data_IF_648816464767
#
_entry.id   IF_648816464767
#
_cell.length_a   1.000
_cell.length_b   1.000
_cell.length_c   1.000
_cell.angle_alpha   90.00
_cell.angle_beta   90.00
_cell.angle_gamma   90.00
#
_symmetry.space_group_name_H-M   'P 1'
#
loop_
_entity.id
_entity.type
_entity.pdbx_description
1 polymer ?
#
# COMPACT_ATOMS: atom_id res chain seq x y z
N UNK A 1 -15.44 -12.85 -8.06
CA UNK A 1 -16.84 -12.18 -9.18
C UNK A 1 -16.69 -12.72 -10.24
N UNK A 2 -18.29 -12.72 -10.71
CA UNK A 2 -18.65 -13.69 -12.10
C UNK A 2 -19.26 -12.80 -12.69
N UNK A 3 -18.64 -12.95 -14.39
CA UNK A 3 -18.95 -11.80 -15.36
C UNK A 3 -19.92 -12.55 -16.65
N UNK A 4 -20.51 -11.88 -17.21
CA UNK A 4 -21.19 -13.08 -18.52
C UNK A 4 -20.51 -11.65 -19.36
N UNK A 5 -19.88 -12.82 -20.56
CA UNK A 5 -19.19 -12.01 -21.89
C UNK A 5 -20.44 -11.01 -22.19
N UNK A 6 -20.34 -10.22 -23.00
CA UNK A 6 -21.41 -9.54 -23.37
C UNK A 6 -22.99 -8.98 -22.94
N UNK A 7 -23.06 -9.78 -21.56
CA UNK A 7 -24.06 -9.25 -20.87
C UNK A 7 -24.42 -7.96 -19.88
N UNK A 8 -24.97 -7.82 -19.69
CA UNK A 8 -25.43 -6.33 -18.14
C UNK A 8 -23.96 -6.36 -17.25
N UNK A 9 -23.48 -5.14 -17.04
CA UNK A 9 -22.22 -5.27 -15.40
C UNK A 9 -23.42 -5.85 -14.23
N UNK A 10 -22.30 -6.48 -13.94
CA UNK A 10 -23.07 -7.48 -12.20
C UNK A 10 -23.14 -6.49 -11.21
N UNK A 11 -24.09 -6.44 -10.33
CA UNK A 11 -24.09 -5.64 -9.17
C UNK A 11 -23.37 -4.75 -8.56
N UNK A 12 -21.41 -5.36 -9.00
CA UNK A 12 -20.75 -4.33 -8.26
C UNK A 12 -19.85 -3.33 -9.70
N UNK A 13 -20.34 -3.28 -10.59
CA UNK A 13 -19.87 -2.51 -11.58
C UNK A 13 -19.24 -3.32 -12.48
N UNK A 14 -18.91 -4.25 -12.51
CA UNK A 14 -17.33 -5.21 -12.96
C UNK A 14 -18.63 -5.50 -14.57
N UNK A 15 -18.08 -5.93 -15.75
CA UNK A 15 -18.14 -5.90 -16.92
C UNK A 15 -17.22 -6.58 -17.92
N UNK A 16 -17.87 -7.44 -18.68
CA UNK A 16 -16.65 -8.40 -19.83
C UNK A 16 -17.66 -8.62 -20.97
N UNK A 17 -16.64 -7.72 -22.12
CA UNK A 17 -17.01 -7.79 -23.95
C UNK A 17 -16.39 -8.46 -24.59
N UNK A 18 -16.60 -9.13 -25.52
CA UNK A 18 -15.62 -9.68 -26.64
C UNK A 18 -15.49 -8.24 -27.72
N UNK A 19 -14.38 -7.97 -27.84
CA UNK A 19 -13.75 -7.39 -29.11
C UNK A 19 -13.00 -8.02 -29.86
N UNK A 20 -12.90 -7.45 -31.56
CA UNK A 20 -12.31 -7.81 -32.35
C UNK A 20 -10.87 -9.04 -32.03
N UNK A 21 -10.46 -9.72 -32.56
CA UNK A 21 -8.79 -10.37 -32.39
C UNK A 21 -8.11 -9.76 -32.96
N UNK A 22 -7.08 -8.83 -32.80
CA UNK A 22 -6.06 -8.43 -33.41
C UNK A 22 -4.65 -9.30 -34.05
N UNK A 23 -4.14 -9.59 -35.10
CA UNK A 23 -3.72 -10.23 -35.82
C UNK A 23 -3.56 -10.50 -37.01
N UNK A 24 -2.56 -11.00 -38.16
CA UNK A 24 -1.95 -10.52 -39.19
C UNK A 24 -2.37 -12.13 -39.82
N UNK A 25 -3.12 -12.99 -39.86
CA UNK A 25 -3.48 -14.21 -40.22
C UNK A 25 -4.67 -14.78 -40.18
N UNK A 26 -5.60 -14.19 -41.14
CA UNK A 26 -7.32 -15.26 -41.39
C UNK A 26 -6.99 -17.06 -40.71
N UNK A 27 -6.30 -17.64 -41.45
CA UNK A 27 -6.09 -18.70 -40.80
C UNK A 27 -5.87 -19.10 -39.15
N UNK A 28 -5.27 -18.32 -38.35
CA UNK A 28 -4.93 -18.48 -36.77
C UNK A 28 -5.96 -17.83 -36.01
N UNK A 29 -7.41 -16.86 -36.88
CA UNK A 29 -8.52 -16.53 -36.09
C UNK A 29 -9.82 -17.73 -34.92
N UNK A 30 -9.56 -19.12 -35.85
CA UNK A 30 -10.28 -20.07 -35.53
C UNK A 30 -10.60 -19.99 -34.23
N UNK A 31 -9.20 -20.23 -33.02
CA UNK A 31 -9.42 -20.77 -31.86
C UNK A 31 -8.86 -19.55 -31.00
N UNK A 32 -9.28 -18.34 -31.58
CA UNK A 32 -8.85 -17.14 -30.51
C UNK A 32 -9.67 -16.01 -30.11
N UNK A 33 -9.87 -16.13 -28.68
CA UNK A 33 -11.39 -14.82 -28.36
C UNK A 33 -10.13 -13.54 -27.21
N UNK A 34 -10.82 -12.40 -28.05
CA UNK A 34 -10.29 -11.67 -27.43
C UNK A 34 -11.54 -10.80 -26.20
N UNK A 35 -11.00 -10.81 -25.09
CA UNK A 35 -12.36 -9.86 -24.22
C UNK A 35 -11.49 -8.75 -23.92
N UNK A 36 -12.21 -7.70 -23.59
CA UNK A 36 -12.22 -6.53 -22.75
C UNK A 36 -12.84 -6.88 -21.47
N UNK A 37 -12.55 -6.53 -20.34
CA UNK A 37 -12.68 -6.80 -18.84
C UNK A 37 -12.55 -5.53 -18.47
N UNK A 38 -13.69 -4.75 -17.72
CA UNK A 38 -13.40 -3.31 -17.25
C UNK A 38 -14.31 -3.64 -15.94
N UNK A 39 -13.36 -3.03 -15.15
CA UNK A 39 -13.37 -2.35 -13.18
C UNK A 39 -14.24 -1.70 -12.59
N UNK A 40 -14.82 -1.78 -11.78
CA UNK A 40 -15.50 -0.08 -11.02
C UNK A 40 -14.02 0.02 -10.30
N UNK A 41 -13.80 1.47 -10.26
CA UNK A 41 -13.09 2.25 -9.29
C UNK A 41 -13.02 1.96 -8.16
N UNK A 42 -13.61 0.97 -7.32
CA UNK A 42 -14.16 0.74 -6.01
C UNK A 42 -13.76 -0.74 -6.04
N UNK A 43 -12.98 -1.12 -7.02
CA UNK A 43 -12.67 -2.84 -6.99
C UNK A 43 -12.02 -2.84 -5.68
N UNK A 44 -12.03 -4.27 -4.98
CA UNK A 44 -11.38 -4.45 -4.15
C UNK A 44 -10.07 -4.95 -4.40
N UNK A 45 -8.46 -3.87 -3.78
CA UNK A 45 -7.59 -4.11 -3.96
C UNK A 45 -6.69 -5.68 -4.16
N UNK A 46 -5.73 -6.26 -4.37
CA UNK A 46 -4.96 -7.65 -4.13
C UNK A 46 -4.89 -8.02 -5.63
N UNK A 47 -4.71 -9.56 -4.74
CA UNK A 47 -4.26 -10.21 -6.34
C UNK A 47 -5.54 -11.08 -6.69
N UNK A 48 -5.55 -11.02 -7.65
CA UNK A 48 -7.21 -11.95 -8.11
C UNK A 48 -6.32 -13.60 -9.28
N UNK A 49 -7.25 -14.14 -8.72
CA UNK A 49 -7.49 -15.69 -10.27
C UNK A 49 -8.43 -15.13 -10.55
N UNK A 50 -7.96 -15.74 -12.02
CA UNK A 50 -8.59 -15.56 -12.90
C UNK A 50 -9.58 -17.40 -13.58
N UNK A 51 -10.79 -16.87 -13.78
CA UNK A 51 -11.48 -18.51 -14.04
C UNK A 51 -12.51 -18.46 -15.40
N UNK A 52 -12.21 -19.02 -16.35
CA UNK A 52 -13.37 -18.69 -17.69
C UNK A 52 -13.89 -19.96 -17.38
N UNK A 53 -15.19 -20.25 -17.39
CA UNK A 53 -16.57 -21.21 -17.58
C UNK A 53 -16.88 -21.15 -18.78
N UNK A 54 -16.96 -21.89 -19.35
CA UNK A 54 -17.56 -22.10 -21.21
C UNK A 54 -18.56 -23.19 -20.79
N UNK A 55 -19.71 -22.56 -21.36
CA UNK A 55 -21.03 -23.59 -21.33
C UNK A 55 -21.23 -24.13 -23.11
N UNK A 56 -21.22 -25.11 -23.82
CA UNK A 56 -21.19 -25.61 -24.47
C UNK A 56 -22.85 -25.49 -25.04
N UNK A 57 -23.19 -24.40 -26.34
CA UNK A 57 -24.55 -24.41 -26.68
C UNK A 57 -25.18 -25.82 -27.66
N UNK A 58 -25.20 -26.75 -26.87
CA UNK A 58 -25.41 -28.18 -27.45
C UNK A 58 -27.15 -27.49 -27.78
N UNK A 59 -27.60 -27.47 -29.11
CA UNK A 59 -29.38 -27.50 -29.04
C UNK A 59 -30.23 -28.05 -28.07
N UNK A 60 -30.99 -27.86 -27.75
CA UNK A 60 -32.43 -27.59 -26.65
C UNK A 60 -33.15 -29.19 -27.21
N UNK A 61 -32.79 -29.89 -28.15
CA UNK A 61 -33.40 -30.99 -28.76
C UNK A 61 -33.02 -32.08 -28.68
N UNK A 62 -31.77 -32.65 -28.13
CA UNK A 62 -31.57 -33.78 -28.10
C UNK A 62 -30.99 -34.49 -26.81
N UNK A 63 -30.24 -33.88 -25.36
CA UNK A 63 -30.64 -34.46 -24.47
C UNK A 63 -30.70 -33.86 -23.01
N UNK A 64 -31.29 -34.00 -22.25
CA UNK A 64 -31.83 -33.24 -21.19
C UNK A 64 -30.63 -32.76 -20.20
N UNK A 65 -30.72 -31.38 -20.27
CA UNK A 65 -29.45 -30.93 -19.65
C UNK A 65 -29.02 -31.32 -18.27
N UNK A 66 -27.82 -32.18 -18.56
CA UNK A 66 -27.76 -32.34 -16.97
C UNK A 66 -26.23 -31.78 -16.90
N UNK A 67 -25.64 -31.31 -16.35
CA UNK A 67 -24.46 -30.60 -15.29
C UNK A 67 -23.23 -30.48 -15.77
N UNK A 68 -23.02 -31.01 -16.81
CA UNK A 68 -22.10 -32.34 -17.17
C UNK A 68 -21.39 -31.47 -18.53
N UNK A 69 -22.06 -30.50 -18.79
CA UNK A 69 -21.31 -29.52 -20.64
C UNK A 69 -21.08 -28.38 -19.91
N UNK A 70 -20.41 -28.29 -18.66
CA UNK A 70 -19.68 -26.92 -18.29
C UNK A 70 -17.92 -26.83 -17.93
N UNK A 71 -17.32 -26.58 -18.79
CA UNK A 71 -15.75 -26.40 -18.67
C UNK A 71 -14.96 -25.27 -18.27
N UNK A 72 -14.44 -25.23 -17.07
CA UNK A 72 -13.84 -24.23 -16.12
C UNK A 72 -12.00 -24.19 -16.26
N UNK A 73 -11.77 -23.39 -17.07
CA UNK A 73 -10.30 -22.80 -16.94
C UNK A 73 -9.62 -22.26 -15.96
N UNK A 74 -8.72 -22.94 -15.52
CA UNK A 74 -8.12 -22.16 -14.21
C UNK A 74 -6.66 -21.40 -15.25
N UNK A 75 -6.65 -19.80 -15.22
CA UNK A 75 -5.95 -19.69 -15.61
C UNK A 75 -4.53 -19.39 -14.27
N UNK A 76 -3.47 -19.57 -14.75
CA UNK A 76 -2.31 -19.64 -13.53
C UNK A 76 -1.54 -18.06 -13.41
N UNK A 77 -2.47 -16.92 -13.96
CA UNK A 77 -1.80 -15.82 -14.29
C UNK A 77 -1.78 -15.07 -12.75
N UNK A 78 -0.89 -14.44 -12.12
CA UNK A 78 -1.00 -12.68 -11.19
C UNK A 78 -1.78 -12.34 -11.97
N UNK A 79 -2.67 -11.74 -11.30
CA UNK A 79 -3.43 -10.29 -11.59
C UNK A 79 -3.56 -9.89 -10.20
N UNK A 80 -3.50 -8.31 -10.65
CA UNK A 80 -3.02 -7.35 -9.28
C UNK A 80 -4.53 -6.20 -9.64
N UNK A 81 -4.93 -6.01 -8.93
CA UNK A 81 -5.56 -5.08 -8.82
C UNK A 81 -5.31 -3.80 -7.55
N UNK A 82 -4.94 -2.57 -8.05
CA UNK A 82 -4.72 -1.33 -7.36
C UNK A 82 -5.38 -0.26 -7.54
N UNK A 83 -5.16 0.95 -6.88
CA UNK A 83 -5.88 1.94 -6.79
C UNK A 83 -5.34 2.52 -8.11
N UNK A 84 -6.05 3.47 -8.43
CA UNK A 84 -6.12 4.31 -9.79
C UNK A 84 -5.91 5.81 -9.58
N UNK A 85 -4.76 6.48 -9.85
CA UNK A 85 -4.90 7.69 -9.67
C UNK A 85 -5.29 8.76 -10.26
N UNK A 86 -5.34 8.13 -11.65
CA UNK A 86 -5.37 8.43 -12.96
C UNK A 86 -6.58 8.54 -13.84
N UNK A 87 -8.03 7.67 -13.03
CA UNK A 87 -8.81 7.81 -13.32
C UNK A 87 -9.69 8.85 -12.11
N UNK A 88 -10.66 9.73 -12.85
CA UNK A 88 -11.52 10.90 -12.02
C UNK A 88 -12.56 10.06 -10.49
N UNK A 89 -13.02 8.79 -10.79
CA UNK A 89 -14.24 8.52 -9.83
C UNK A 89 -13.30 7.61 -8.66
N UNK A 90 -11.94 7.15 -9.02
CA UNK A 90 -11.16 6.47 -8.05
C UNK A 90 -11.57 7.64 -6.38
N UNK A 91 -11.04 6.50 -5.37
CA UNK A 91 -10.25 7.57 -4.38
C UNK A 91 -9.63 8.12 -4.32
N UNK A 92 -8.52 7.78 -4.64
CA UNK A 92 -6.86 8.12 -4.87
C UNK A 92 -6.36 9.02 -6.35
N UNK A 93 -8.00 9.24 -6.83
CA UNK A 93 -7.71 10.61 -8.24
C UNK A 93 -6.50 11.62 -8.17
N UNK A 94 -5.25 12.18 -9.00
CA UNK A 94 -4.72 13.20 -9.40
C UNK A 94 -5.39 13.96 -10.02
N UNK A 95 -5.02 14.63 -10.39
CA UNK A 95 -6.18 15.99 -11.61
C UNK A 95 -3.93 16.30 -11.96
N UNK A 96 -3.44 16.59 -11.86
CA UNK A 96 -1.84 16.80 -12.04
C UNK A 96 -1.14 15.68 -12.35
N UNK A 97 -0.65 15.28 -13.75
CA UNK A 97 -0.04 14.11 -13.94
C UNK A 97 1.58 14.14 -13.26
N UNK A 98 1.84 15.44 -13.69
CA UNK A 98 3.22 16.01 -12.49
C UNK A 98 3.48 15.37 -10.77
N UNK A 99 1.79 16.03 -10.40
CA UNK A 99 1.72 14.97 -9.01
C UNK A 99 1.95 13.58 -9.30
N UNK A 100 1.38 12.59 -10.14
CA UNK A 100 0.92 10.99 -10.72
C UNK A 100 2.38 11.02 -10.43
N UNK A 101 3.48 11.31 -11.38
CA UNK A 101 5.43 11.06 -11.64
C UNK A 101 5.93 10.95 -10.49
N UNK A 102 5.44 12.32 -9.54
CA UNK A 102 6.19 12.41 -8.10
C UNK A 102 6.05 11.27 -7.19
N UNK A 103 4.62 11.09 -7.06
CA UNK A 103 3.44 11.07 -5.57
C UNK A 103 3.30 9.64 -5.58
N UNK A 104 3.60 8.73 -7.14
CA UNK A 104 3.29 7.65 -7.31
C UNK A 104 4.55 6.87 -7.88
N UNK A 105 5.08 7.64 -9.28
CA UNK A 105 6.18 7.03 -9.96
C UNK A 105 7.57 7.04 -9.68
N UNK A 106 7.61 7.96 -8.79
CA UNK A 106 8.85 8.31 -8.44
C UNK A 106 9.66 7.15 -7.50
N UNK A 107 10.51 6.55 -7.80
CA UNK A 107 10.96 5.69 -7.12
C UNK A 107 12.25 6.20 -5.79
N UNK A 108 13.02 6.83 -6.22
CA UNK A 108 13.78 7.91 -6.08
C UNK A 108 12.95 9.62 -4.95
N UNK A 109 13.48 9.83 -3.94
CA UNK A 109 12.90 10.62 -2.64
C UNK A 109 14.64 11.37 -2.10
N UNK A 110 14.05 12.04 -1.33
CA UNK A 110 14.72 12.65 0.11
C UNK A 110 14.20 12.88 0.66
N UNK A 111 14.78 12.70 2.43
CA UNK A 111 14.30 13.12 3.52
C UNK A 111 15.16 14.11 4.10
N UNK A 112 14.79 14.36 4.38
CA UNK A 112 15.26 16.00 5.37
C UNK A 112 15.44 15.64 6.89
N UNK A 113 16.48 15.45 7.60
CA UNK A 113 16.96 15.07 8.76
C UNK A 113 17.29 16.33 9.58
N UNK A 114 18.07 16.02 10.68
CA UNK A 114 19.08 17.16 11.21
C UNK A 114 18.31 17.88 11.64
N UNK A 115 18.30 19.42 11.56
CA UNK A 115 17.37 20.55 12.64
C UNK A 115 16.91 21.50 11.46
N UNK A 116 16.28 21.94 12.06
CA UNK A 116 15.95 24.05 11.57
C UNK A 116 17.11 24.73 11.00
N UNK A 117 18.08 24.07 11.49
CA UNK A 117 19.44 25.71 11.49
C UNK A 117 20.23 24.62 10.44
N UNK A 118 19.87 22.95 10.27
CA UNK A 118 21.11 22.65 9.69
C UNK A 118 20.00 21.05 9.02
N UNK A 119 19.28 21.67 7.83
CA UNK A 119 18.82 20.47 7.05
C UNK A 119 19.48 19.52 6.53
N UNK A 120 19.54 18.29 6.60
CA UNK A 120 20.16 17.37 6.05
C UNK A 120 19.65 16.71 5.23
N UNK A 121 19.29 16.78 3.90
CA UNK A 121 18.62 15.40 2.91
C UNK A 121 19.42 14.57 2.93
N UNK A 122 18.70 13.00 3.01
CA UNK A 122 19.26 12.15 2.93
C UNK A 122 18.66 11.43 1.81
N UNK A 123 19.62 10.88 0.51
CA UNK A 123 18.68 10.14 -0.70
C UNK A 123 17.93 9.01 -0.14
N UNK A 124 17.08 8.44 -0.93
CA UNK A 124 16.25 7.24 -0.46
C UNK A 124 15.40 6.75 -1.92
N UNK A 125 15.46 5.40 -2.00
CA UNK A 125 15.35 4.60 -3.16
C UNK A 125 14.29 3.41 -1.84
N UNK A 126 12.93 3.98 -2.60
CA UNK A 126 11.23 3.46 -2.55
C UNK A 126 11.47 2.23 -2.95
N UNK A 127 11.52 2.39 -4.32
CA UNK A 127 11.77 1.07 -5.29
C UNK A 127 10.47 0.34 -4.75
N UNK A 128 9.22 0.80 -5.06
CA UNK A 128 7.95 0.35 -5.04
C UNK A 128 7.46 -0.66 -6.32
N UNK A 129 8.66 -0.28 -7.69
CA UNK A 129 8.43 -1.79 -8.46
C UNK A 129 8.60 -2.91 -7.99
N UNK A 130 9.32 -3.09 -7.50
CA UNK A 130 10.18 -4.51 -6.58
C UNK A 130 9.23 -5.02 -6.27
N UNK A 131 9.24 -6.25 -6.70
CA UNK A 131 8.41 -7.08 -6.33
C UNK A 131 8.10 -7.46 -4.65
N UNK A 132 8.99 -6.96 -4.37
CA UNK A 132 8.67 -6.86 -2.59
C UNK A 132 8.32 -6.61 -2.36
N UNK A 133 7.77 -4.77 -2.78
CA UNK A 133 7.07 -3.73 -2.12
C UNK A 133 5.51 -4.15 -2.23
N UNK A 134 4.92 -4.30 -3.23
CA UNK A 134 3.76 -4.90 -3.32
C UNK A 134 3.63 -6.20 -2.90
N UNK A 135 4.08 -7.13 -2.81
CA UNK A 135 4.13 -8.74 -1.85
C UNK A 135 4.05 -8.35 -0.79
N UNK A 136 5.11 -7.39 -0.29
CA UNK A 136 4.52 -7.08 1.63
C UNK A 136 3.49 -6.17 1.75
N UNK A 137 3.21 -5.00 1.20
CA UNK A 137 2.04 -4.62 1.21
C UNK A 137 0.68 -5.35 1.75
N UNK A 138 0.28 -6.51 0.77
CA UNK A 138 -0.50 -7.64 0.67
C UNK A 138 -0.23 -8.08 1.88
N UNK A 139 0.84 -8.73 1.98
CA UNK A 139 1.19 -9.69 3.51
C UNK A 139 0.84 -9.08 4.43
N UNK A 140 1.59 -8.17 4.85
CA UNK A 140 0.19 -7.12 6.01
C UNK A 140 -0.85 -6.87 5.51
N UNK A 141 -1.76 -6.68 4.71
CA UNK A 141 -3.19 -6.86 5.36
C UNK A 141 -3.67 -8.21 5.34
N UNK A 142 -3.02 -9.36 5.07
CA UNK A 142 -3.57 -10.33 5.40
C UNK A 142 -3.04 -10.81 6.54
N UNK A 143 -1.80 -10.67 6.96
CA UNK A 143 -1.26 -10.21 8.63
C UNK A 143 -1.75 -9.64 9.33
N UNK A 144 -2.92 -8.42 8.95
CA UNK A 144 -3.95 -7.90 9.88
C UNK A 144 -5.24 -8.43 9.79
N UNK A 145 -5.40 -9.58 8.98
CA UNK A 145 -6.28 -10.29 8.38
C UNK A 145 -7.70 -9.50 7.95
N UNK A 146 -7.31 -8.19 7.31
CA UNK A 146 -8.20 -7.43 6.64
C UNK A 146 -9.47 -8.02 5.95
N UNK A 147 -10.39 -7.80 5.93
CA UNK A 147 -11.45 -8.57 5.14
C UNK A 147 -11.56 -7.91 3.96
N UNK A 148 -11.16 -8.94 2.48
CA UNK A 148 -11.21 -8.40 0.98
C UNK A 148 -12.49 -7.04 1.12
N UNK A 149 -13.51 -7.17 1.50
CA UNK A 149 -14.61 -5.68 1.57
C UNK A 149 -14.16 -4.49 2.00
N UNK A 150 -13.02 -4.93 2.94
CA UNK A 150 -12.45 -3.66 3.30
C UNK A 150 -11.09 -2.90 2.75
N UNK A 151 -10.93 -3.48 1.43
CA UNK A 151 -9.16 -3.11 0.90
C UNK A 151 -10.07 -2.28 -0.23
N UNK A 152 -11.00 -1.82 -0.27
CA UNK A 152 -11.88 -0.72 -1.40
C UNK A 152 -11.39 0.49 -0.60
N UNK A 153 -11.06 0.81 0.66
CA UNK A 153 -10.87 2.12 1.35
C UNK A 153 -9.55 2.31 1.33
N UNK A 154 -9.04 3.12 1.08
CA UNK A 154 -7.34 3.90 1.48
C UNK A 154 -7.39 4.23 2.66
N UNK A 155 -7.97 4.60 3.57
CA UNK A 155 -8.12 4.77 5.16
C UNK A 155 -7.78 4.21 5.53
N UNK A 156 -8.81 2.96 5.39
CA UNK A 156 -8.52 2.12 6.38
C UNK A 156 -6.97 1.24 6.32
N UNK A 157 -7.36 0.99 4.61
CA UNK A 157 -5.49 0.54 4.00
C UNK A 157 -4.37 0.90 4.62
N UNK A 158 -4.42 2.50 4.58
CA UNK A 158 -3.10 3.52 4.92
C UNK A 158 -3.09 3.02 7.41
N UNK A 159 -4.18 2.87 7.65
CA UNK A 159 -4.23 2.80 9.15
C UNK A 159 -3.35 1.43 9.09
N UNK A 160 -4.39 0.37 8.58
CA UNK A 160 -3.18 -0.88 9.15
C UNK A 160 -2.05 -0.63 8.43
N UNK A 161 -1.49 -0.25 7.45
CA UNK A 161 -0.74 -0.77 7.35
C UNK A 161 0.88 0.39 8.00
N UNK A 162 0.49 1.35 8.78
CA UNK A 162 1.05 2.64 9.28
C UNK A 162 1.02 1.53 10.93
N UNK A 163 0.23 0.72 11.24
CA UNK A 163 0.31 -0.08 12.53
C UNK A 163 1.10 -1.28 11.98
N UNK A 164 0.75 -1.79 11.11
CA UNK A 164 2.00 -3.09 10.71
C UNK A 164 3.34 -2.44 10.60
N UNK A 165 3.98 -1.44 10.43
CA UNK A 165 5.01 -0.89 9.94
C UNK A 165 5.96 -0.84 11.59
N UNK A 166 5.08 -0.39 12.48
CA UNK A 166 5.77 -0.40 13.82
C UNK A 166 4.38 -1.15 14.79
N UNK A 167 4.76 -2.11 15.06
CA UNK A 167 3.61 -3.62 15.37
C UNK A 167 3.76 -3.03 16.83
N UNK A 168 2.76 -3.02 17.38
CA UNK A 168 2.91 -3.17 19.21
C UNK A 168 3.22 -4.34 19.72
N UNK A 169 3.84 -4.24 21.48
CA UNK A 169 4.49 -5.31 21.94
C UNK A 169 3.02 -6.39 21.74
N UNK A 170 4.27 -7.71 21.65
CA UNK A 170 3.41 -8.83 21.42
C UNK A 170 2.55 -9.62 20.41
N UNK A 171 2.53 -8.08 19.82
CA UNK A 171 2.09 -8.57 18.03
C UNK A 171 2.76 -8.61 17.16
N UNK A 172 3.45 -9.94 16.98
CA UNK A 172 4.17 -10.48 16.07
C UNK A 172 3.84 -10.44 14.67
N UNK A 173 5.11 -9.91 13.95
CA UNK A 173 4.57 -9.87 12.34
C UNK A 173 4.54 -8.18 11.79
N UNK A 174 5.25 -7.26 12.87
CA UNK A 174 5.00 -6.08 11.95
C UNK A 174 7.08 -5.84 11.57
N UNK A 175 7.01 -4.86 10.88
CA UNK A 175 8.37 -5.03 9.98
C UNK A 175 9.30 -4.30 10.94
N UNK A 176 9.24 -3.68 11.88
CA UNK A 176 9.74 -3.35 12.72
C UNK A 176 9.13 -3.80 14.10
N UNK A 177 10.28 -3.74 14.99
CA UNK A 177 10.08 -3.95 16.74
C UNK A 177 9.67 -3.14 17.40
N UNK A 178 8.50 -2.75 18.23
CA UNK A 178 7.90 -1.79 19.34
C UNK A 178 8.60 -1.82 20.40
N UNK A 179 9.11 -3.06 20.76
CA UNK A 179 10.07 -3.45 21.83
C UNK A 179 10.56 -2.45 22.62
N UNK A 180 10.24 -1.35 23.71
CA UNK A 180 10.89 -0.54 24.15
C UNK A 180 12.77 -0.65 24.81
N UNK A 181 13.28 -1.91 24.76
CA UNK A 181 14.25 -2.60 25.32
C UNK A 181 15.63 -3.09 24.48
N UNK A 182 14.79 -2.40 22.51
CA UNK A 182 15.69 -2.63 21.48
C UNK A 182 15.87 -1.49 20.89
N UNK A 183 17.34 -1.54 20.33
CA UNK A 183 18.05 -0.33 19.75
C UNK A 183 17.39 0.02 18.81
N UNK A 184 17.44 1.11 17.99
CA UNK A 184 17.09 1.84 16.84
C UNK A 184 17.92 0.50 15.80
N UNK A 185 17.60 0.61 14.57
CA UNK A 185 18.55 0.28 13.50
C UNK A 185 19.25 1.14 12.63
N UNK A 186 20.23 0.90 12.80
CA UNK A 186 21.30 1.95 12.31
C UNK A 186 21.33 1.17 10.22
N UNK A 187 20.69 1.87 9.41
CA UNK A 187 20.90 1.72 8.07
C UNK A 187 22.26 1.07 7.47
N UNK A 188 23.28 2.13 7.71
CA UNK A 188 24.59 1.23 6.96
C UNK A 188 25.45 0.34 7.69
N UNK A 189 24.97 -0.32 8.97
CA UNK A 189 25.22 -0.91 9.99
C UNK A 189 25.28 -2.45 9.78
N UNK A 190 23.80 -2.54 8.86
CA UNK A 190 22.71 -3.82 8.63
C UNK A 190 22.76 -3.91 7.30
N UNK A 191 23.20 -2.99 6.48
CA UNK A 191 22.33 -3.06 5.24
C UNK A 191 21.33 -2.33 4.34
N UNK A 192 20.92 -2.05 5.36
CA UNK A 192 19.17 -1.68 5.13
C UNK A 192 18.62 -0.07 4.95
N UNK A 193 19.74 0.14 4.02
CA UNK A 193 20.05 0.99 2.97
C UNK A 193 18.87 1.84 2.16
N UNK A 194 17.76 1.31 1.97
CA UNK A 194 16.64 1.56 1.03
C UNK A 194 15.59 0.37 1.57
N UNK A 195 13.96 0.75 1.22
CA UNK A 195 12.96 0.13 1.81
C UNK A 195 12.98 -0.82 0.99
N UNK A 196 13.51 -0.97 -0.39
CA UNK A 196 13.73 -2.26 -0.80
C UNK A 196 14.67 -3.31 -0.14
N UNK A 197 15.72 -2.88 0.26
CA UNK A 197 16.18 -3.99 1.36
C UNK A 197 15.94 -4.60 2.34
N UNK A 198 14.95 -3.73 3.35
CA UNK A 198 14.17 -3.88 4.25
C UNK A 198 13.10 -5.04 4.18
N UNK A 199 12.52 -4.38 3.16
CA UNK A 199 11.41 -5.28 2.69
C UNK A 199 11.69 -6.94 2.20
N UNK A 200 12.92 -6.93 1.55
CA UNK A 200 12.99 -7.91 0.91
C UNK A 200 13.61 -8.61 2.32
N UNK A 201 14.41 -8.48 3.18
CA UNK A 201 14.80 -9.13 4.87
C UNK A 201 13.78 -8.90 5.57
N UNK A 202 12.42 -8.49 5.47
CA UNK A 202 11.18 -8.62 6.38
C UNK A 202 10.79 -9.98 5.42
N UNK A 203 10.68 -10.02 4.33
CA UNK A 203 10.02 -11.43 3.45
C UNK A 203 10.74 -12.43 3.87
N UNK A 204 11.41 -12.43 3.44
CA UNK A 204 12.96 -13.52 3.60
C UNK A 204 12.85 -14.38 5.53
N UNK A 205 12.71 -13.24 5.90
CA UNK A 205 12.73 -14.24 7.37
C UNK A 205 11.14 -14.11 7.99
N UNK A 206 10.96 -14.54 6.88
CA UNK A 206 8.79 -14.76 7.38
C UNK A 206 8.62 -13.83 7.60
N UNK A 207 8.35 -12.99 7.38
CA UNK A 207 7.78 -11.64 8.19
C UNK A 207 8.08 -11.54 9.71
N UNK A 208 9.11 -11.48 9.99
CA UNK A 208 9.65 -11.41 11.57
C UNK A 208 10.13 -9.83 11.73
N UNK A 209 10.37 -9.63 12.61
CA UNK A 209 10.57 -7.98 12.74
C UNK A 209 12.09 -7.59 12.52
N UNK A 210 12.49 -7.31 11.51
CA UNK A 210 13.73 -7.07 11.04
C UNK A 210 14.65 -6.69 11.84
N UNK A 211 15.66 -7.50 12.36
CA UNK A 211 16.67 -7.52 13.10
C UNK A 211 16.51 -7.68 14.83
N UNK A 212 15.12 -7.58 14.98
CA UNK A 212 14.63 -7.49 16.14
C UNK A 212 14.62 -6.28 16.67
N UNK A 213 15.39 -4.78 15.59
CA UNK A 213 15.41 -3.73 16.37
C UNK A 213 14.01 -2.97 16.23
N UNK A 214 14.41 -1.57 16.83
CA UNK A 214 13.08 -0.49 16.36
C UNK A 214 13.59 0.21 15.30
N UNK A 215 12.70 0.63 14.19
CA UNK A 215 12.87 1.89 13.14
C UNK A 215 12.72 3.02 13.91
N UNK A 216 13.03 3.91 13.08
CA UNK A 216 13.11 5.46 13.17
C UNK A 216 11.62 6.34 12.53
N UNK A 217 11.50 7.12 13.38
CA UNK A 217 9.90 7.55 12.33
C UNK A 217 10.20 8.06 10.85
N UNK A 218 11.49 8.30 10.79
CA UNK A 218 11.70 8.45 9.23
C UNK A 218 11.61 6.94 8.12
N UNK A 219 12.27 6.01 8.98
CA UNK A 219 12.56 4.67 8.52
C UNK A 219 10.94 4.19 8.08
N UNK A 220 10.20 4.53 9.38
CA UNK A 220 9.13 3.99 9.34
C UNK A 220 7.78 4.73 8.08
N UNK A 221 8.59 6.67 7.64
CA UNK A 221 7.53 7.03 6.98
C UNK A 221 8.25 6.60 5.16
N UNK A 222 9.78 6.09 5.25
CA UNK A 222 10.20 5.88 4.26
C UNK A 222 9.17 4.56 3.80
N UNK A 223 9.10 3.54 4.48
CA UNK A 223 8.42 2.55 3.88
C UNK A 223 6.76 2.70 4.03
N UNK A 224 6.24 3.38 4.78
CA UNK A 224 5.11 3.61 4.67
C UNK A 224 4.62 4.09 2.91
N UNK A 225 6.07 5.00 2.18
CA UNK A 225 5.32 5.99 1.13
C UNK A 225 5.72 4.51 0.22
N UNK A 226 6.66 4.10 0.85
CA UNK A 226 6.92 2.47 -0.68
C UNK A 226 5.53 1.74 -0.42
N UNK A 227 5.41 1.66 0.26
CA UNK A 227 4.17 0.12 0.07
C UNK A 227 2.61 1.24 -0.19
N UNK A 228 2.56 2.48 -0.06
CA UNK A 228 1.54 3.19 -0.35
C UNK A 228 1.65 3.33 -1.83
N UNK A 229 2.44 3.80 -2.35
CA UNK A 229 2.97 4.00 -3.99
C UNK A 229 2.64 2.34 -4.72
N UNK A 230 3.09 1.36 -3.88
CA UNK A 230 2.97 0.40 -4.68
C UNK A 230 1.55 -0.21 -4.65
N UNK A 231 0.62 0.58 -3.93
CA UNK A 231 -0.79 -0.10 -4.04
C UNK A 231 -1.41 1.23 -4.85
N UNK A 232 -1.02 2.13 -5.65
CA UNK A 232 -1.73 3.34 -6.06
C UNK A 232 -1.88 4.06 -5.51
N UNK A 233 -1.65 4.27 -4.25
CA UNK A 233 -2.00 5.42 -3.10
C UNK A 233 -0.83 6.42 -3.22
N UNK A 234 -1.35 8.03 -4.13
CA UNK A 234 -0.35 8.89 -3.85
C UNK A 234 0.43 9.51 -2.65
N UNK A 235 2.03 9.51 -2.28
CA UNK A 235 1.92 9.80 -0.97
C UNK A 235 3.17 10.40 -0.81
N UNK A 236 3.57 11.28 0.31
CA UNK A 236 4.85 12.28 0.16
C UNK A 236 5.23 12.25 1.76
N UNK A 237 6.96 12.22 1.93
CA UNK A 237 7.18 12.10 3.41
C UNK A 237 7.22 13.68 3.49
N UNK A 238 7.21 14.02 4.87
CA UNK A 238 6.91 15.63 5.20
C UNK A 238 7.99 15.18 6.65
N UNK A 239 8.91 16.13 6.57
CA UNK A 239 9.74 16.74 8.26
C UNK A 239 9.20 18.19 8.62
N UNK A 240 9.26 17.66 9.50
CA UNK A 240 9.07 18.81 10.59
C UNK A 240 9.74 19.00 11.89
N UNK A 241 10.37 20.20 11.82
CA UNK A 241 11.86 20.62 12.83
C UNK A 241 11.16 20.65 14.23
N UNK A 242 11.41 20.78 15.11
CA UNK A 242 11.00 21.65 16.16
C UNK A 242 9.59 20.98 16.90
N UNK A 243 9.50 19.81 16.11
CA UNK A 243 7.99 18.98 16.80
C UNK A 243 7.81 19.03 18.11
N UNK A 244 6.78 19.64 18.35
CA UNK A 244 6.34 19.03 19.85
C UNK A 244 5.88 17.59 20.05
N UNK A 245 6.48 16.63 20.78
CA UNK A 245 6.03 15.61 20.81
C UNK A 245 5.10 15.49 22.37
N UNK A 246 4.58 15.73 22.23
CA UNK A 246 3.44 15.87 23.52
C UNK A 246 2.95 14.44 23.72
N UNK A 247 2.75 14.33 25.31
CA UNK A 247 2.53 13.06 26.42
C UNK A 247 1.08 12.99 26.37
N UNK A 248 0.24 14.74 26.48
CA UNK A 248 -0.84 15.05 27.63
C UNK A 248 -1.94 15.21 26.95
N UNK A 249 -1.59 16.23 25.31
CA UNK A 249 -3.26 16.07 24.59
C UNK A 249 -3.38 17.80 24.65
N UNK A 250 -2.69 18.68 25.39
CA UNK A 250 -2.98 20.05 25.46
C UNK A 250 -2.32 20.78 24.85
N UNK A 251 -2.74 22.70 24.50
CA UNK A 251 -2.27 23.01 23.40
C UNK A 251 -0.79 23.59 23.67
N UNK A 252 -0.34 23.78 24.72
CA UNK A 252 0.26 24.42 25.62
C UNK A 252 1.82 23.40 25.16
N UNK A 253 2.99 24.01 25.38
CA UNK A 253 4.39 23.26 25.87
C UNK A 253 4.86 23.70 26.61
N UNK A 254 4.91 23.06 28.01
CA UNK A 254 5.65 23.88 29.14
C UNK A 254 6.85 23.38 29.16
N UNK A 255 8.22 24.33 29.08
CA UNK A 255 9.44 23.52 29.42
C UNK A 255 9.97 24.78 30.55
N UNK A 256 10.07 23.58 31.65
CA UNK A 256 10.32 23.80 33.31
C UNK A 256 12.16 23.82 33.29
N UNK A 257 12.69 24.64 33.70
CA UNK A 257 14.27 24.99 34.43
C UNK A 257 14.66 25.45 35.23
N UNK A 258 15.65 24.78 36.21
CA UNK A 258 16.03 25.44 37.05
C UNK A 258 16.62 26.68 37.26
N UNK A 259 17.20 27.17 38.59
CA UNK A 259 17.41 28.84 38.59
C UNK A 259 18.97 28.83 38.37
N UNK A 260 19.66 27.59 38.01
CA UNK A 260 20.89 26.75 37.28
C UNK A 260 20.95 27.05 35.56
N UNK A 261 19.36 27.53 35.32
CA UNK A 261 18.92 27.22 33.84
C UNK A 261 19.54 25.34 33.33
N UNK A 262 19.22 24.89 34.13
CA UNK A 262 19.48 23.10 34.04
C UNK A 262 17.64 22.81 33.45
N UNK A 263 17.41 21.90 32.80
CA UNK A 263 16.22 21.61 32.53
C UNK A 263 15.05 20.43 33.70
N UNK A 264 13.90 20.65 33.95
CA UNK A 264 13.81 20.13 34.37
C UNK A 264 13.12 18.84 34.12
N UNK A 265 13.89 17.41 33.71
CA UNK A 265 13.41 16.50 33.34
C UNK A 265 11.80 15.94 34.29
N UNK A 266 12.03 16.32 34.91
CA UNK A 266 10.84 15.63 36.23
C UNK A 266 9.46 15.87 35.79
N UNK A 267 9.76 17.21 35.52
CA UNK A 267 8.49 18.22 34.89
C UNK A 267 8.29 18.57 33.48
N UNK A 268 8.91 18.08 32.59
CA UNK A 268 9.75 17.91 31.09
C UNK A 268 9.22 16.56 30.87
N UNK A 269 7.60 16.18 30.74
CA UNK A 269 7.20 14.98 30.08
C UNK A 269 6.88 15.63 28.36
N UNK A 270 6.87 17.02 28.41
CA UNK A 270 6.97 17.18 26.93
C UNK A 270 8.17 17.09 26.18
N UNK A 271 8.52 16.22 25.00
CA UNK A 271 9.56 16.26 24.49
C UNK A 271 9.77 17.24 23.22
N UNK A 272 10.44 18.52 23.22
CA UNK A 272 10.76 18.80 21.42
C UNK A 272 11.82 18.22 20.61
N UNK A 273 11.15 17.21 19.69
CA UNK A 273 11.77 16.48 19.01
C UNK A 273 12.43 17.49 17.53
N UNK A 274 13.93 17.32 17.39
CA UNK A 274 14.85 18.19 16.88
C UNK A 274 13.90 17.81 15.34
N UNK A 275 13.90 16.59 14.70
CA UNK A 275 13.19 16.43 13.61
C UNK A 275 11.53 15.23 13.71
N UNK A 276 10.83 15.28 13.36
CA UNK A 276 9.64 14.25 13.24
C UNK A 276 9.52 14.09 11.71
N UNK A 277 9.17 12.73 11.47
CA UNK A 277 8.63 12.59 9.66
C UNK A 277 7.93 11.55 10.01
N UNK A 278 7.02 11.92 8.90
CA UNK A 278 5.62 11.23 8.68
C UNK A 278 5.31 11.35 7.39
N UNK A 279 4.16 10.57 7.18
CA UNK A 279 3.76 10.67 5.31
C UNK A 279 2.41 11.67 5.51
N UNK A 280 2.20 12.04 4.38
CA UNK A 280 0.72 12.99 3.75
C UNK A 280 0.36 11.69 2.53
N UNK A 281 -0.69 11.42 2.83
CA UNK A 281 -1.49 10.06 1.57
C UNK A 281 -2.67 10.75 0.96
N UNK A 282 -2.92 10.85 -0.47
CA UNK A 282 -3.59 11.61 -0.99
C UNK A 282 -5.22 10.57 -1.35
N UNK A 283 -5.95 11.16 -0.92
CA UNK A 283 -6.97 10.04 -0.81
C UNK A 283 -8.31 10.95 -0.34
N UNK A 284 -9.59 10.78 -1.04
CA UNK A 284 -11.16 11.56 -0.64
C UNK A 284 -11.66 10.91 0.53
N UNK A 285 -12.27 11.55 1.55
CA UNK A 285 -12.10 11.49 3.04
C UNK A 285 -14.05 11.61 2.70
N UNK A 286 -14.86 10.66 2.15
CA UNK A 286 -16.19 10.13 2.37
C UNK A 286 -16.73 10.51 3.91
N UNK A 287 -15.98 9.84 5.01
CA UNK A 287 -16.30 10.01 6.20
C UNK A 287 -16.50 11.48 7.09
N UNK A 288 -15.69 11.93 6.03
CA UNK A 288 -15.55 13.80 6.56
C UNK A 288 -16.24 14.28 5.56
N UNK A 289 -17.03 15.69 6.31
CA UNK A 289 -17.45 17.13 5.32
C UNK A 289 -16.87 17.05 4.65
N UNK A 290 -17.27 17.91 3.70
CA UNK A 290 -17.06 18.77 1.95
C UNK A 290 -16.68 20.25 2.63
#
# INVERSE_FOLDING_TARGET
IRLLVDGTPNANGWAARKIPTEGEDEKKKNNRISLQVDSPSYAIIGKYTLLLEVRSAKKEEEFPMDKQDLTLFLFEVDIYFLFNPWKKEDACALQSPEQIAEYVMNEHGQIFLGSSDKPRPIPWYFGQFEKSALHAALTLLDNAQLPPQNRVDPSIILRILSSKICSNPGANNGIFSSSYNVRPITPEKNGLTSSTAILKHYLASNCRSVHGGSGTNWQHAAILCTLSRALGIPCRIVTVYNAACRADGTDNNDVHWDTKQRPLQKLNSDLICTSQVWNECWMRRVDLPN
#
